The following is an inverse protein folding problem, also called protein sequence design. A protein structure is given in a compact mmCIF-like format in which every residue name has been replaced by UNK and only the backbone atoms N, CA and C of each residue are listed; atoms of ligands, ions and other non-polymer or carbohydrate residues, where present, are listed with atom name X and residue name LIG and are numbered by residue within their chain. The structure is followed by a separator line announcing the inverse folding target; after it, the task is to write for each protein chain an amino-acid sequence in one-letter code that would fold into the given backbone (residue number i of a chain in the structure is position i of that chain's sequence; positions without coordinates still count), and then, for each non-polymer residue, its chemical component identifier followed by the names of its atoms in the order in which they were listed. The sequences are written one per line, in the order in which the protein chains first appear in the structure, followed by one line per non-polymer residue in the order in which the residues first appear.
data_IF_103483630361
#
_entry.id   IF_103483630361
#
_cell.length_a   1.000
_cell.length_b   1.000
_cell.length_c   1.000
_cell.angle_alpha   90.00
_cell.angle_beta   90.00
_cell.angle_gamma   90.00
#
_symmetry.space_group_name_H-M   'P 1'
#
loop_
_entity.id
_entity.type
_entity.pdbx_description
1 polymer ?
#
# COMPACT_ATOMS: atom_id res chain seq x y z
N UNK A 1 7.27 3.82 37.44
CA UNK A 1 8.98 4.01 36.37
C UNK A 1 8.73 5.31 35.93
N UNK A 2 9.62 6.01 35.88
CA UNK A 2 9.64 7.31 35.47
C UNK A 2 10.03 7.28 33.66
N UNK A 3 9.07 8.00 32.81
CA UNK A 3 9.25 7.94 31.43
C UNK A 3 11.08 8.43 31.19
N UNK A 4 11.03 7.72 30.18
CA UNK A 4 12.85 7.82 29.49
C UNK A 4 12.96 8.91 29.32
N UNK A 5 13.90 9.86 29.40
CA UNK A 5 14.26 11.10 28.55
C UNK A 5 14.34 10.96 26.95
N UNK A 6 13.48 12.27 26.49
CA UNK A 6 13.48 12.35 25.02
C UNK A 6 14.49 12.02 24.24
N UNK A 7 15.74 12.49 24.51
CA UNK A 7 16.86 11.76 24.20
C UNK A 7 17.35 10.21 24.16
N UNK A 8 17.14 9.62 25.33
CA UNK A 8 16.98 8.04 25.34
C UNK A 8 15.89 7.47 24.62
N UNK A 9 15.16 8.13 23.60
CA UNK A 9 13.90 7.17 23.44
C UNK A 9 14.25 6.56 21.89
N UNK A 10 13.54 5.73 21.19
CA UNK A 10 14.15 5.34 20.04
C UNK A 10 13.54 6.68 18.88
N UNK A 11 14.38 7.02 17.93
CA UNK A 11 13.73 7.66 17.13
C UNK A 11 13.22 7.21 15.90
N UNK A 12 12.02 7.72 15.58
CA UNK A 12 11.59 6.60 14.90
C UNK A 12 10.64 7.41 14.02
N UNK A 13 10.41 6.71 12.10
CA UNK A 13 9.97 7.40 10.89
C UNK A 13 8.79 6.12 10.70
N UNK A 14 8.05 7.54 9.92
CA UNK A 14 6.63 6.92 9.63
C UNK A 14 6.63 6.65 8.00
N UNK A 15 6.31 5.81 7.41
CA UNK A 15 6.05 6.05 6.14
C UNK A 15 4.86 5.99 5.81
N UNK A 16 3.93 6.88 5.19
CA UNK A 16 2.11 6.79 3.98
C UNK A 16 2.94 5.89 3.13
N UNK A 17 2.26 4.82 2.62
CA UNK A 17 2.05 3.97 2.10
C UNK A 17 0.66 4.20 1.65
N UNK A 18 -0.05 3.66 0.05
CA UNK A 18 -0.62 3.28 -0.54
C UNK A 18 -0.86 2.09 -1.21
N UNK A 19 -2.22 1.65 -1.26
CA UNK A 19 -2.50 -0.09 -1.25
C UNK A 19 -2.84 0.25 -2.84
N UNK A 20 -3.01 -0.59 -3.29
CA UNK A 20 -3.27 -1.26 -4.99
C UNK A 20 -4.09 -2.28 -5.26
N UNK A 21 -4.87 -2.56 -5.47
CA UNK A 21 -5.96 -1.35 -6.34
C UNK A 21 -6.77 -0.84 -4.72
N UNK A 22 -6.92 0.46 -5.01
CA UNK A 22 -7.59 1.13 -3.92
C UNK A 22 -8.76 0.73 -3.57
N UNK A 23 -9.72 0.08 -4.13
CA UNK A 23 -10.82 -0.65 -3.80
C UNK A 23 -10.67 -2.19 -2.51
N UNK A 24 -9.21 -2.17 -2.86
CA UNK A 24 -8.79 -3.40 -2.06
C UNK A 24 -8.90 -3.53 -0.03
N UNK A 25 -9.94 -3.91 -0.21
CA UNK A 25 -10.42 -4.31 1.22
C UNK A 25 -9.34 -5.44 1.99
N UNK A 26 -8.71 -4.69 3.15
CA UNK A 26 -7.55 -5.17 3.63
C UNK A 26 -7.65 -5.09 5.29
N UNK A 27 -7.32 -5.88 6.19
CA UNK A 27 -7.33 -5.85 7.60
C UNK A 27 -5.40 -5.00 7.73
N UNK A 28 -5.26 -4.22 8.93
CA UNK A 28 -4.36 -3.85 9.44
C UNK A 28 -2.99 -4.79 9.65
N UNK A 29 -3.43 -6.03 9.84
CA UNK A 29 -3.00 -7.26 10.62
C UNK A 29 -2.74 -8.05 9.45
N UNK A 30 -3.13 -8.08 8.47
CA UNK A 30 -2.82 -8.60 7.06
C UNK A 30 -2.07 -7.86 5.97
N UNK A 31 -1.93 -6.57 6.77
CA UNK A 31 -0.81 -5.89 6.01
C UNK A 31 0.54 -5.67 6.51
N UNK A 32 0.03 -6.02 7.50
CA UNK A 32 1.39 -5.90 8.86
C UNK A 32 2.08 -7.33 8.17
N UNK A 33 1.71 -8.18 8.22
CA UNK A 33 2.41 -9.44 7.87
C UNK A 33 2.66 -9.87 6.64
N UNK A 34 1.89 -9.29 5.71
CA UNK A 34 2.61 -9.37 4.12
C UNK A 34 4.20 -8.24 4.22
N UNK A 35 3.55 -7.07 5.26
CA UNK A 35 4.99 -6.16 4.73
C UNK A 35 6.11 -6.71 5.65
N UNK A 36 5.83 -7.88 6.54
CA UNK A 36 6.83 -8.72 7.62
C UNK A 36 7.74 -9.52 6.89
N UNK A 37 7.02 -10.21 6.03
CA UNK A 37 7.38 -11.41 5.14
C UNK A 37 8.43 -10.60 3.71
N UNK A 38 8.01 -9.59 3.46
CA UNK A 38 8.43 -8.65 2.65
C UNK A 38 10.04 -8.47 2.92
N UNK A 39 9.79 -7.84 4.25
CA UNK A 39 11.32 -7.41 5.35
C UNK A 39 11.70 -8.55 5.42
N UNK A 40 11.30 -9.35 6.10
CA UNK A 40 12.46 -10.43 6.19
C UNK A 40 12.87 -11.05 5.02
N UNK A 41 12.09 -11.39 3.42
CA UNK A 41 12.66 -12.44 2.32
C UNK A 41 13.63 -10.81 1.60
N UNK A 42 13.61 -9.93 1.61
CA UNK A 42 14.58 -8.89 1.10
C UNK A 42 15.81 -8.19 2.11
N UNK A 43 15.43 -8.74 3.42
CA UNK A 43 16.53 -7.95 4.32
C UNK A 43 17.23 -9.19 4.99
N UNK A 44 16.18 -10.45 4.91
CA UNK A 44 17.19 -11.40 6.77
C UNK A 44 16.70 -10.87 7.67
N UNK A 45 16.14 -12.46 8.57
CA UNK A 45 15.49 -11.73 9.93
C UNK A 45 16.05 -10.48 11.20
N UNK A 46 17.86 -10.04 10.91
CA UNK A 46 18.72 -9.63 11.65
C UNK A 46 17.91 -7.89 11.03
N UNK A 47 18.29 -7.56 10.00
CA UNK A 47 17.73 -6.52 9.48
C UNK A 47 16.25 -6.32 9.71
N UNK A 48 15.41 -7.42 9.66
CA UNK A 48 13.79 -6.93 9.94
C UNK A 48 13.41 -6.66 11.30
N UNK A 49 14.39 -7.67 12.44
CA UNK A 49 14.64 -6.81 13.67
C UNK A 49 14.81 -5.64 14.13
N UNK A 50 16.21 -4.91 13.28
CA UNK A 50 16.32 -3.43 13.20
C UNK A 50 14.96 -2.72 12.81
N UNK A 51 14.75 -3.04 11.62
CA UNK A 51 13.66 -2.18 11.20
C UNK A 51 12.60 -2.04 11.93
N UNK A 52 11.95 -2.89 12.43
CA UNK A 52 10.94 -2.52 13.77
C UNK A 52 9.46 -2.29 12.92
N UNK A 53 9.28 -2.46 11.98
CA UNK A 53 8.12 -2.33 11.16
C UNK A 53 7.07 -2.42 12.23
N UNK A 54 5.72 -1.48 12.08
CA UNK A 54 4.74 -1.42 12.13
C UNK A 54 3.53 -0.74 11.76
N UNK A 55 2.24 -1.76 11.04
CA UNK A 55 1.23 -0.46 10.77
C UNK A 55 0.69 0.49 11.83
N UNK A 56 0.55 1.84 12.12
CA UNK A 56 0.31 2.26 12.92
C UNK A 56 -1.14 3.19 12.52
N UNK A 57 -1.35 3.49 11.75
CA UNK A 57 -2.36 3.81 11.02
C UNK A 57 -3.12 3.80 9.41
N UNK A 58 -4.20 3.58 9.28
CA UNK A 58 -4.36 3.38 7.76
C UNK A 58 -5.74 3.96 7.80
N UNK A 59 -6.42 4.20 6.61
CA UNK A 59 -7.51 4.18 6.10
C UNK A 59 -7.55 3.57 4.40
N UNK A 60 -9.09 3.74 4.29
CA UNK A 60 -9.35 3.28 2.47
C UNK A 60 -8.17 3.79 1.43
N UNK A 61 -7.27 2.55 0.87
CA UNK A 61 -6.32 2.82 0.41
C UNK A 61 -5.30 2.90 0.41
N UNK A 62 -4.70 3.55 2.44
CA UNK A 62 -3.47 4.08 2.54
C UNK A 62 -3.39 3.91 3.71
N UNK A 63 -2.12 3.66 4.29
CA UNK A 63 -1.50 3.29 5.67
C UNK A 63 -0.14 3.55 5.64
N UNK A 64 -0.28 4.11 7.29
CA UNK A 64 0.84 4.30 7.98
C UNK A 64 1.65 3.83 8.80
N UNK A 65 3.05 3.29 8.06
CA UNK A 65 4.07 2.19 8.58
C UNK A 65 5.19 2.77 9.14
N UNK A 66 5.41 2.83 10.46
CA UNK A 66 6.43 3.13 11.91
C UNK A 66 7.92 2.00 11.14
N UNK A 67 8.92 2.72 11.01
CA UNK A 67 9.78 1.86 11.43
C UNK A 67 11.26 2.85 12.41
N UNK A 68 12.08 2.07 12.44
CA UNK A 68 13.44 2.61 13.04
C UNK A 68 14.05 3.74 12.19
N UNK A 69 14.10 4.90 12.83
CA UNK A 69 14.99 6.17 11.96
C UNK A 69 16.02 5.45 11.25
N UNK A 70 16.39 5.97 9.65
CA UNK A 70 17.93 5.50 9.06
C UNK A 70 17.45 3.62 8.72
N UNK A 71 16.26 3.65 9.05
CA UNK A 71 15.80 2.23 8.07
C UNK A 71 14.23 2.58 7.06
N UNK A 72 14.15 3.43 6.79
CA UNK A 72 13.37 4.37 5.56
C UNK A 72 13.24 3.60 4.34
N UNK A 73 14.39 3.62 3.88
CA UNK A 73 14.65 3.25 2.59
C UNK A 73 14.45 1.80 2.22
N UNK A 74 15.19 0.58 3.45
CA UNK A 74 15.32 -0.52 3.44
C UNK A 74 13.34 -0.98 3.91
N UNK A 75 13.07 -0.20 4.42
CA UNK A 75 11.73 -0.53 4.82
C UNK A 75 10.39 -0.27 3.19
N UNK A 76 11.16 0.98 2.47
CA UNK A 76 10.33 1.52 1.82
C UNK A 76 10.82 0.48 0.40
N UNK A 77 11.66 -0.28 0.23
CA UNK A 77 12.07 -0.99 -0.74
C UNK A 77 11.52 -2.74 0.08
N UNK A 78 11.52 -3.02 0.76
CA UNK A 78 10.66 -4.20 1.00
C UNK A 78 9.77 -4.06 0.53
N UNK A 79 8.60 -2.73 1.27
CA UNK A 79 6.93 -2.16 0.86
C UNK A 79 6.64 -2.39 -0.39
N UNK A 80 7.34 -1.80 -1.78
CA UNK A 80 7.52 -2.37 -2.73
C UNK A 80 7.33 -3.94 -4.17
N UNK A 81 8.00 -4.80 -2.98
CA UNK A 81 7.88 -6.08 -3.35
C UNK A 81 6.89 -6.60 -2.92
N UNK A 82 5.83 -5.98 -2.24
CA UNK A 82 5.02 -6.58 -1.92
C UNK A 82 4.07 -7.24 -3.28
N UNK A 83 2.99 -8.30 -3.30
CA UNK A 83 2.42 -8.41 -4.52
C UNK A 83 1.17 -8.90 -4.15
N UNK A 84 0.71 -9.33 -2.80
CA UNK A 84 -0.55 -10.00 -2.39
C UNK A 84 -0.75 -9.13 -0.94
N UNK A 85 -1.77 -9.47 -0.54
CA UNK A 85 -2.45 -8.85 0.75
C UNK A 85 -3.96 -9.76 1.02
N UNK A 86 -3.38 -10.78 2.01
CA UNK A 86 -4.61 -11.86 1.87
C UNK A 86 -5.29 -12.66 1.00
N UNK A 87 -3.55 -13.30 0.39
CA UNK A 87 -3.94 -13.76 -1.15
C UNK A 87 -4.69 -13.00 -2.32
N UNK A 88 -5.09 -11.90 -1.63
CA UNK A 88 -5.46 -11.03 -2.94
C UNK A 88 -4.29 -10.15 -3.94
N UNK A 89 -4.32 -10.12 -4.77
CA UNK A 89 -3.36 -9.18 -5.67
C UNK A 89 -3.34 -7.79 -5.41
N UNK A 90 -1.97 -7.28 -4.96
CA UNK A 90 -1.72 -5.95 -3.95
C UNK A 90 -0.70 -5.69 -4.58
N UNK A 91 -0.27 -4.14 -4.54
CA UNK A 91 1.03 -3.35 -4.48
C UNK A 91 1.05 -2.02 -3.66
N UNK A 92 1.80 -2.36 -3.12
CA UNK A 92 1.82 -0.89 -1.83
C UNK A 92 3.40 -0.17 -2.59
N UNK A 93 2.78 1.48 -2.59
CA UNK A 93 3.78 2.38 -2.98
C UNK A 93 3.21 3.17 -1.35
N UNK A 94 5.44 3.49 -1.73
CA UNK A 94 5.74 4.98 -0.66
C UNK A 94 5.55 6.02 -1.26
N UNK A 95 4.67 6.88 -0.64
CA UNK A 95 4.38 8.24 -0.93
C UNK A 95 4.97 9.36 -0.16
N UNK A 96 5.19 9.10 0.67
CA UNK A 96 5.77 10.30 1.62
C UNK A 96 6.67 9.55 3.31
N UNK A 97 7.28 10.26 3.50
CA UNK A 97 8.43 9.77 4.76
C UNK A 97 8.28 10.94 6.23
N UNK A 98 7.89 10.65 6.81
CA UNK A 98 8.25 11.79 7.86
C UNK A 98 8.70 11.41 9.71
N UNK A 99 9.00 12.29 10.20
CA UNK A 99 9.76 11.91 11.58
C UNK A 99 8.25 11.94 12.93
N UNK A 100 6.83 12.32 12.00
CA UNK A 100 5.29 12.65 12.80
C UNK A 100 4.76 12.11 11.95
N UNK A 101 3.70 11.43 12.50
CA UNK A 101 2.28 11.01 11.89
C UNK A 101 1.59 12.76 11.12
N UNK A 102 1.57 13.82 11.95
CA UNK A 102 0.94 14.85 11.95
C UNK A 102 1.47 15.77 10.97
N UNK A 103 2.59 15.47 10.20
CA UNK A 103 3.67 15.82 9.45
C UNK A 103 2.91 15.20 8.12
N UNK A 104 2.91 14.15 8.06
CA UNK A 104 2.19 12.73 7.24
C UNK A 104 0.71 13.53 6.46
N UNK A 105 -0.01 14.01 7.66
CA UNK A 105 -0.89 14.20 7.46
C UNK A 105 -1.42 15.72 7.20
N UNK A 106 -0.35 16.28 7.33
CA UNK A 106 -0.37 18.02 6.97
C UNK A 106 0.12 18.21 5.33
N UNK A 107 0.87 17.34 4.85
CA UNK A 107 1.21 16.81 2.89
C UNK A 107 -0.18 16.15 2.30
N UNK A 108 -1.65 15.82 2.97
CA UNK A 108 -2.31 15.36 2.21
C UNK A 108 -2.24 13.29 2.41
N UNK A 109 -3.13 13.14 3.11
CA UNK A 109 -3.54 11.64 2.93
C UNK A 109 -4.19 11.36 1.70
N UNK A 110 -3.50 10.63 0.57
CA UNK A 110 -4.29 10.28 -0.29
C UNK A 110 -5.95 10.01 -0.54
N UNK A 111 -6.23 10.83 -0.90
CA UNK A 111 -8.02 10.49 -1.07
C UNK A 111 -8.69 9.24 -0.94
N UNK A 112 -9.40 7.97 -0.50
CA UNK A 112 -9.80 7.06 -0.90
C UNK A 112 -10.78 6.99 -2.58
N UNK A 113 -10.48 5.70 -3.00
CA UNK A 113 -10.95 5.61 -4.26
C UNK A 113 -12.34 6.09 -3.97
N UNK A 114 -12.80 7.28 -4.97
CA UNK A 114 -14.28 7.51 -5.07
C UNK A 114 -15.11 6.20 -5.36
N UNK A 115 -16.27 5.70 -4.94
CA UNK A 115 -17.23 4.53 -4.89
C UNK A 115 -17.97 4.96 -6.40
N UNK A 116 -17.24 4.23 -7.05
CA UNK A 116 -17.97 4.43 -9.00
C UNK A 116 -18.88 3.31 -8.84
N UNK A 117 -20.08 3.40 -9.76
CA UNK A 117 -21.20 2.20 -10.25
C UNK A 117 -20.32 1.09 -10.15
N UNK A 118 -20.63 -0.35 -9.61
CA UNK A 118 -19.87 -1.05 -9.44
C UNK A 118 -20.46 -2.04 -11.04
N UNK A 119 -20.89 -1.16 -11.56
CA UNK A 119 -21.33 -2.02 -13.29
C UNK A 119 -20.43 -1.03 -14.36
N UNK A 120 -19.79 -0.31 -14.55
CA UNK A 120 -18.97 -0.02 -15.51
C UNK A 120 -17.99 -1.39 -15.92
N UNK A 121 -17.82 -1.51 -16.90
CA UNK A 121 -17.23 -2.83 -17.94
C UNK A 121 -16.62 -2.21 -18.86
N UNK A 122 -15.32 -2.90 -19.09
CA UNK A 122 -14.17 -2.64 -20.12
C UNK A 122 -13.80 -4.04 -20.53
N UNK A 123 -13.95 -4.01 -22.06
CA UNK A 123 -13.13 -4.79 -22.74
C UNK A 123 -11.59 -5.29 -23.39
N UNK A 124 -10.67 -5.46 -22.56
CA UNK A 124 -9.80 -5.26 -23.05
C UNK A 124 -8.65 -6.53 -23.21
N UNK A 125 -8.27 -6.76 -24.19
CA UNK A 125 -7.66 -7.95 -25.05
C UNK A 125 -8.52 -8.65 -25.27
N UNK A 126 -9.80 -8.53 -25.83
CA UNK A 126 -10.99 -10.08 -25.72
C UNK A 126 -11.19 -10.29 -24.68
N UNK A 127 -10.95 -10.00 -23.58
CA UNK A 127 -11.34 -10.26 -22.16
C UNK A 127 -12.34 -8.81 -21.44
N UNK A 128 -13.03 -9.36 -20.73
CA UNK A 128 -14.16 -8.42 -20.03
C UNK A 128 -13.22 -8.26 -18.65
N UNK A 129 -13.31 -6.98 -18.33
CA UNK A 129 -13.05 -6.53 -16.59
C UNK A 129 -14.19 -5.35 -16.30
N UNK A 130 -14.19 -5.41 -14.83
CA UNK A 130 -14.56 -4.16 -14.24
C UNK A 130 -13.69 -3.48 -13.66
N UNK A 131 -14.32 -2.44 -14.30
CA UNK A 131 -13.68 -1.04 -13.45
C UNK A 131 -14.09 -1.10 -12.10
N UNK A 132 -12.91 -1.00 -11.05
CA UNK A 132 -12.55 -0.71 -9.50
C UNK A 132 -12.54 0.50 -9.08
N UNK A 133 -11.44 0.89 -9.84
CA UNK A 133 -10.87 2.29 -9.17
C UNK A 133 -10.83 3.06 -9.97
N UNK A 134 -11.81 4.37 -10.49
CA UNK A 134 -10.75 5.54 -11.42
C UNK A 134 -10.53 7.01 -10.95
N UNK A 135 -9.22 7.01 -10.97
CA UNK A 135 -8.68 8.40 -10.16
C UNK A 135 -8.10 9.44 -11.53
N UNK A 136 -8.47 10.28 -12.03
CA UNK A 136 -8.12 11.58 -12.92
C UNK A 136 -7.83 10.36 -13.77
N UNK A 137 -6.51 10.31 -14.35
CA UNK A 137 -6.10 9.59 -15.29
C UNK A 137 -5.90 8.04 -15.35
N UNK A 138 -6.37 7.40 -13.99
CA UNK A 138 -5.63 6.24 -13.89
C UNK A 138 -7.10 5.60 -13.42
N UNK A 139 -7.25 3.99 -13.75
CA UNK A 139 -8.14 3.28 -14.24
C UNK A 139 -7.39 2.06 -13.21
N UNK A 140 -8.04 1.23 -12.53
CA UNK A 140 -8.07 -0.26 -11.82
C UNK A 140 -9.27 -1.16 -12.20
N UNK A 141 -8.61 -2.05 -13.27
CA UNK A 141 -9.08 -3.19 -13.51
C UNK A 141 -9.34 -4.24 -13.19
N UNK A 142 -9.95 -5.11 -12.95
CA UNK A 142 -10.33 -6.61 -12.50
C UNK A 142 -10.83 -7.58 -13.96
N UNK A 143 -10.42 -8.36 -14.35
CA UNK A 143 -10.90 -9.49 -15.00
C UNK A 143 -12.29 -9.91 -14.30
N UNK A 144 -12.95 -10.22 -14.91
CA UNK A 144 -14.24 -10.56 -14.61
C UNK A 144 -13.78 -13.03 -14.92
N UNK A 145 -14.04 -13.52 -14.04
CA UNK A 145 -13.99 -14.69 -13.90
C UNK A 145 -14.14 -15.43 -12.26
N UNK A 146 -13.50 -16.87 -12.73
CA UNK A 146 -13.95 -18.05 -11.49
C UNK A 146 -12.28 -17.93 -11.13
N UNK A 147 -11.70 -17.87 -11.61
CA UNK A 147 -10.37 -18.93 -11.60
C UNK A 147 -9.20 -17.51 -12.00
N UNK A 148 -8.29 -17.20 -11.02
CA UNK A 148 -7.01 -16.28 -11.67
C UNK A 148 -7.16 -15.20 -11.70
N UNK A 149 -7.93 -14.04 -11.27
CA UNK A 149 -7.94 -12.75 -11.44
C UNK A 149 -7.39 -11.96 -11.91
N UNK A 150 -6.98 -11.33 -13.03
CA UNK A 150 -5.87 -10.40 -13.42
C UNK A 150 -6.61 -9.26 -13.03
N UNK A 151 -5.07 -8.58 -12.52
CA UNK A 151 -5.69 -6.98 -12.04
C UNK A 151 -4.82 -6.05 -12.98
N UNK A 152 -4.84 -5.13 -13.68
CA UNK A 152 -4.86 -4.42 -14.64
C UNK A 152 -4.49 -2.89 -14.11
N UNK A 153 -3.65 -2.00 -13.83
CA UNK A 153 -3.72 -0.52 -13.80
C UNK A 153 -2.83 0.31 -15.13
N UNK A 154 -4.29 0.96 -15.92
CA UNK A 154 -4.18 1.34 -17.20
C UNK A 154 -4.18 2.79 -16.53
N UNK A 155 -3.59 4.15 -17.59
CA UNK A 155 -4.02 5.13 -17.72
C UNK A 155 -5.28 5.20 -18.77
N UNK A 156 -5.88 6.42 -18.64
CA UNK A 156 -7.45 6.94 -19.41
C UNK A 156 -7.14 6.75 -20.43
N UNK A 157 -5.91 6.89 -21.06
CA UNK A 157 -5.55 6.80 -22.53
C UNK A 157 -5.63 6.19 -22.99
N UNK A 158 -4.45 4.80 -22.59
CA UNK A 158 -4.27 3.37 -22.81
C UNK A 158 -5.57 2.60 -23.04
N UNK A 159 -6.63 3.52 -21.97
CA UNK A 159 -8.07 2.35 -22.01
C UNK A 159 -8.76 2.91 -23.08
N UNK A 160 -8.65 4.36 -23.93
CA UNK A 160 -9.31 4.96 -24.81
C UNK A 160 -9.22 4.12 -26.33
N UNK A 161 -7.59 3.93 -25.88
CA UNK A 161 -6.85 3.29 -27.19
C UNK A 161 -7.39 1.70 -28.07
N UNK A 162 -8.11 1.44 -26.90
CA UNK A 162 -8.68 -0.48 -27.18
C UNK A 162 -9.95 -0.27 -27.53
#
# INVERSE_FOLDING_TARGET
MSPRPPSMRDKRRYLLVQVFPRSLAYDPKDLYLAIQDAVTSVWGDVTSARIQAAVVAGGSGYSIVRCRRGMEVHLATAVSTVITISGQHACIRSCAVSGTIAALQRRGIPRGCPSFPVDAAAIFDGRDFAIKCREGEKVDLLEKGFKTQELLFLTEQELEEI
#
